data_IF_633733646285
#
_entry.id   IF_633733646285
#
_cell.length_a   1.000
_cell.length_b   1.000
_cell.length_c   1.000
_cell.angle_alpha   90.00
_cell.angle_beta   90.00
_cell.angle_gamma   90.00
#
_symmetry.space_group_name_H-M   'P 1'
#
loop_
_entity.id
_entity.type
_entity.pdbx_description
1 polymer ?
#
# COMPACT_ATOMS: atom_id res chain seq x y z
N UNK A 1 -5.97 -16.24 4.67
CA UNK A 1 -5.33 -17.33 3.55
C UNK A 1 -5.16 -18.93 4.07
N UNK A 2 -5.50 -19.72 3.14
CA UNK A 2 -5.28 -21.24 3.24
C UNK A 2 -3.62 -21.64 3.15
N UNK A 3 -3.27 -22.26 4.23
CA UNK A 3 -1.93 -22.88 3.95
C UNK A 3 -1.48 -23.42 2.72
N UNK A 4 -2.67 -24.27 2.56
CA UNK A 4 -1.99 -25.01 1.31
C UNK A 4 -1.83 -24.24 -0.31
N UNK A 5 -2.55 -23.03 -0.07
CA UNK A 5 -3.16 -22.25 -0.94
C UNK A 5 -1.41 -21.40 -1.56
N UNK A 6 -1.24 -21.31 -0.04
CA UNK A 6 0.09 -20.33 0.10
C UNK A 6 1.34 -21.03 -0.90
N UNK A 7 1.26 -22.28 0.13
CA UNK A 7 2.70 -23.72 -0.65
C UNK A 7 2.09 -23.74 -1.92
N UNK A 8 0.57 -23.84 -2.79
CA UNK A 8 0.78 -24.39 -4.18
C UNK A 8 1.58 -22.82 -4.84
N UNK A 9 1.02 -21.86 -4.36
CA UNK A 9 2.09 -20.79 -5.21
C UNK A 9 2.92 -20.50 -5.27
N UNK A 10 3.54 -20.66 -3.91
CA UNK A 10 4.90 -20.82 -3.91
C UNK A 10 5.87 -21.85 -4.46
N UNK A 11 5.68 -22.99 -4.61
CA UNK A 11 6.00 -23.72 -5.54
C UNK A 11 5.37 -23.75 -6.96
N UNK A 12 5.15 -22.85 -7.64
CA UNK A 12 4.83 -22.23 -8.42
C UNK A 12 5.76 -21.22 -8.90
N UNK A 13 6.82 -20.68 -8.16
CA UNK A 13 6.90 -19.23 -8.35
C UNK A 13 6.73 -18.47 -7.84
N UNK A 14 5.49 -17.82 -7.38
CA UNK A 14 4.86 -17.10 -6.90
C UNK A 14 4.45 -16.83 -5.49
N UNK A 15 5.76 -15.49 -4.93
CA UNK A 15 5.90 -15.23 -3.98
C UNK A 15 5.15 -14.33 -3.29
N UNK A 16 4.30 -14.73 -2.33
CA UNK A 16 2.96 -13.85 -2.19
C UNK A 16 2.90 -13.03 -1.00
N UNK A 17 3.03 -11.97 -1.18
CA UNK A 17 3.07 -10.82 -0.12
C UNK A 17 1.95 -10.05 0.39
N UNK A 18 1.30 -10.45 1.62
CA UNK A 18 0.13 -10.00 2.28
C UNK A 18 0.06 -9.47 3.37
N UNK A 19 -0.66 -8.81 4.03
CA UNK A 19 -0.94 -8.11 5.30
C UNK A 19 -1.15 -9.07 6.31
N UNK A 20 -0.10 -9.64 7.54
CA UNK A 20 -1.14 -10.57 8.52
C UNK A 20 -2.37 -10.20 9.11
N UNK A 21 -3.70 -10.98 8.79
CA UNK A 21 -4.32 -11.07 9.55
C UNK A 21 -4.54 -11.38 10.62
N UNK A 22 -5.63 -10.95 11.59
CA UNK A 22 -5.78 -11.22 12.50
C UNK A 22 -6.29 -13.36 12.75
N UNK A 23 -7.10 -13.83 11.45
CA UNK A 23 -7.27 -15.19 11.94
C UNK A 23 -5.81 -16.15 10.92
N UNK A 24 -4.65 -15.47 10.52
CA UNK A 24 -3.53 -16.08 10.40
C UNK A 24 -2.42 -16.06 11.62
N UNK A 25 -1.92 -17.21 11.82
CA UNK A 25 -0.50 -17.84 12.39
C UNK A 25 0.44 -16.97 12.43
N UNK A 26 0.94 -15.75 13.34
CA UNK A 26 2.14 -14.78 13.30
C UNK A 26 3.45 -15.78 12.45
N UNK A 27 3.77 -15.05 11.65
CA UNK A 27 4.70 -16.15 11.26
C UNK A 27 5.84 -14.88 10.48
N UNK A 28 7.11 -15.21 10.91
CA UNK A 28 8.63 -14.92 10.33
C UNK A 28 8.07 -13.89 9.29
N UNK A 29 8.04 -13.08 8.79
CA UNK A 29 7.89 -12.27 7.61
C UNK A 29 9.41 -11.79 7.58
N UNK A 30 10.05 -11.53 5.79
CA UNK A 30 11.21 -11.13 5.62
C UNK A 30 11.12 -9.50 5.76
N UNK A 31 11.88 -8.62 6.45
CA UNK A 31 12.63 -7.50 6.04
C UNK A 31 11.57 -6.84 5.08
N UNK A 32 12.24 -7.47 3.57
CA UNK A 32 11.88 -6.70 2.65
C UNK A 32 10.31 -6.89 2.30
N UNK A 33 9.63 -7.87 2.75
CA UNK A 33 8.33 -8.01 2.10
C UNK A 33 7.68 -7.18 3.27
N UNK A 34 8.30 -6.74 4.25
CA UNK A 34 7.75 -5.96 5.45
C UNK A 34 7.57 -4.52 4.67
N UNK A 35 8.42 -4.03 4.60
CA UNK A 35 9.32 -2.64 3.69
C UNK A 35 8.26 -2.72 2.64
N UNK A 36 8.08 -3.80 1.70
CA UNK A 36 7.05 -3.46 0.24
C UNK A 36 5.39 -3.42 1.32
N UNK A 37 5.24 -3.96 1.94
CA UNK A 37 3.62 -3.73 2.65
C UNK A 37 3.82 -2.19 3.23
N UNK A 38 4.47 -1.84 3.42
CA UNK A 38 4.42 -0.55 4.24
C UNK A 38 4.11 0.53 3.11
N UNK A 39 5.40 0.33 1.85
CA UNK A 39 5.00 1.24 0.85
C UNK A 39 3.88 1.44 -0.14
N UNK A 40 3.36 -0.29 0.25
CA UNK A 40 1.77 -0.30 -0.74
C UNK A 40 1.05 0.49 0.00
N UNK A 41 0.72 0.26 1.69
CA UNK A 41 -0.35 1.44 2.13
C UNK A 41 -0.32 2.44 1.93
N UNK A 42 1.33 2.95 1.71
CA UNK A 42 0.88 4.30 1.68
C UNK A 42 0.37 4.64 0.32
N UNK A 43 0.69 3.76 -0.73
CA UNK A 43 -0.01 4.15 -2.22
C UNK A 43 -1.47 3.77 -1.88
N UNK A 44 -1.68 2.87 -1.38
CA UNK A 44 -3.24 2.83 -1.18
C UNK A 44 -3.91 4.17 -0.32
N UNK A 45 -3.07 4.44 0.69
CA UNK A 45 -3.81 5.83 0.80
C UNK A 45 -4.15 6.71 0.28
N UNK A 46 -3.01 7.06 -0.69
CA UNK A 46 -2.93 8.26 -1.33
C UNK A 46 -4.23 7.85 -2.65
N UNK A 47 -4.18 6.62 -3.28
CA UNK A 47 -5.38 6.11 -4.03
C UNK A 47 -6.33 6.26 -3.38
N UNK A 48 -6.90 6.81 -2.20
CA UNK A 48 -8.38 6.41 -1.50
C UNK A 48 -8.82 8.33 -1.40
N UNK A 49 -7.89 8.61 -0.96
CA UNK A 49 -7.61 10.33 -0.60
C UNK A 49 -7.78 10.67 -2.41
N UNK A 50 -7.57 10.43 -4.00
CA UNK A 50 -7.56 10.60 -5.03
C UNK A 50 -9.05 10.23 -4.89
N UNK A 51 -9.26 9.09 -4.91
CA UNK A 51 -10.77 8.55 -5.10
C UNK A 51 -11.50 9.64 -4.28
N UNK A 52 -11.66 9.99 -2.97
CA UNK A 52 -12.94 10.97 -2.56
C UNK A 52 -12.49 12.17 -3.26
N UNK A 53 -11.37 12.94 -3.24
CA UNK A 53 -11.15 14.54 -4.12
C UNK A 53 -11.47 14.59 -5.46
N UNK A 54 -10.64 13.12 -6.26
CA UNK A 54 -11.06 13.77 -7.73
C UNK A 54 -12.92 13.05 -7.92
N UNK A 55 -13.72 12.06 -7.22
CA UNK A 55 -15.04 11.17 -7.31
C UNK A 55 -14.86 10.91 -8.53
N UNK A 56 -14.17 9.85 -8.41
CA UNK A 56 -13.73 8.52 -9.83
C UNK A 56 -15.08 7.70 -9.66
N UNK A 57 -16.05 7.50 -8.47
CA UNK A 57 -17.14 6.86 -8.58
C UNK A 57 -17.28 7.26 -9.87
N UNK A 58 -17.95 8.60 -10.12
CA UNK A 58 -18.38 9.04 -11.28
C UNK A 58 -17.56 9.22 -12.52
N UNK A 59 -16.49 8.55 -12.65
CA UNK A 59 -15.79 8.24 -14.00
C UNK A 59 -16.55 7.33 -14.75
N UNK A 60 -17.52 6.88 -14.37
CA UNK A 60 -18.11 5.98 -15.36
C UNK A 60 -18.99 6.63 -16.65
N UNK A 61 -19.69 7.98 -15.97
CA UNK A 61 -20.26 8.65 -17.12
C UNK A 61 -19.92 10.23 -17.08
N UNK A 62 -19.05 10.34 -16.59
CA UNK A 62 -17.79 11.71 -16.98
C UNK A 62 -17.68 11.57 -18.28
N UNK A 63 -17.23 12.63 -19.15
CA UNK A 63 -16.71 12.89 -20.39
C UNK A 63 -15.21 12.79 -19.93
N UNK A 64 -14.63 12.11 -20.44
CA UNK A 64 -12.69 11.97 -20.46
C UNK A 64 -11.91 13.17 -20.24
N UNK A 65 -12.20 13.94 -20.37
CA UNK A 65 -11.47 15.61 -20.44
C UNK A 65 -12.02 15.87 -18.70
N UNK A 66 -13.42 15.78 -18.33
CA UNK A 66 -13.22 16.05 -17.14
C UNK A 66 -12.62 15.82 -15.63
N UNK A 67 -12.59 14.27 -16.53
CA UNK A 67 -11.86 13.23 -15.43
C UNK A 67 -10.56 13.66 -15.42
N UNK A 68 -9.79 13.54 -16.52
CA UNK A 68 -8.38 14.39 -16.71
C UNK A 68 -8.29 15.63 -15.79
N UNK A 69 -9.05 16.26 -16.05
CA UNK A 69 -9.37 17.49 -15.53
C UNK A 69 -9.22 17.59 -13.31
N UNK A 70 -9.98 16.41 -13.42
CA UNK A 70 -10.21 16.23 -11.66
C UNK A 70 -8.51 15.52 -11.01
N UNK A 71 -8.25 14.93 -11.90
CA UNK A 71 -7.14 13.78 -11.71
C UNK A 71 -6.10 15.12 -11.87
N UNK A 72 -5.41 15.92 -12.41
CA UNK A 72 -4.64 17.01 -12.52
C UNK A 72 -4.86 18.13 -10.77
N UNK A 73 -6.24 18.74 -10.97
CA UNK A 73 -6.37 19.04 -9.53
C UNK A 73 -6.40 18.28 -8.40
N UNK A 74 -6.38 16.85 -8.57
CA UNK A 74 -6.24 16.08 -7.17
C UNK A 74 -4.93 16.07 -6.93
N UNK A 75 -4.21 16.13 -7.68
CA UNK A 75 -2.69 15.85 -8.20
C UNK A 75 -2.04 17.41 -7.67
N UNK A 76 -2.33 18.45 -8.06
CA UNK A 76 -2.11 19.95 -7.44
C UNK A 76 -2.77 20.21 -5.74
N UNK A 77 -3.81 19.96 -5.35
CA UNK A 77 -4.13 19.81 -4.59
C UNK A 77 -3.52 19.12 -3.31
N UNK A 78 -2.98 18.28 -3.74
CA UNK A 78 -2.13 17.06 -3.18
C UNK A 78 -0.71 17.61 -2.91
N UNK A 79 -0.48 18.56 -3.84
CA UNK A 79 1.04 19.08 -3.87
C UNK A 79 0.88 20.16 -3.09
N UNK A 80 -0.39 20.60 -2.52
CA UNK A 80 -0.47 22.13 -2.03
C UNK A 80 -0.82 21.60 -0.30
N UNK A 81 -1.12 20.86 -0.33
CA UNK A 81 -1.01 20.09 1.19
C UNK A 81 -0.59 19.75 1.97
N UNK A 82 -0.44 20.65 3.58
CA UNK A 82 0.64 20.67 3.98
C UNK A 82 0.68 19.76 4.57
N UNK A 83 0.00 19.10 4.74
CA UNK A 83 0.25 17.47 5.33
C UNK A 83 -0.29 16.36 4.69
N UNK A 84 1.01 16.10 3.88
CA UNK A 84 1.59 15.20 3.48
C UNK A 84 1.71 13.56 4.52
N UNK A 85 0.57 12.66 3.70
CA UNK A 85 1.04 11.47 5.15
C UNK A 85 2.21 10.73 4.68
N UNK A 86 2.93 10.96 5.77
CA UNK A 86 4.09 10.26 5.85
C UNK A 86 4.03 9.41 6.89
N UNK A 87 4.34 8.07 6.13
CA UNK A 87 4.40 7.09 7.39
C UNK A 87 5.69 7.78 8.52
N UNK A 88 4.90 7.46 9.47
CA UNK A 88 5.91 6.82 10.46
C UNK A 88 7.11 6.13 10.59
N UNK A 89 7.79 6.20 9.70
CA UNK A 89 8.97 5.14 10.13
C UNK A 89 10.01 5.31 11.07
N UNK A 90 9.41 5.01 12.68
CA UNK A 90 10.21 4.90 13.60
C UNK A 90 11.05 3.47 12.74
N UNK A 91 12.69 3.55 12.72
CA UNK A 91 13.37 2.76 12.45
C UNK A 91 13.86 2.57 14.02
N UNK A 92 13.17 1.54 14.67
CA UNK A 92 13.79 1.15 15.85
C UNK A 92 15.15 0.49 15.17
N UNK A 93 16.08 0.84 15.48
CA UNK A 93 17.43 0.08 15.03
C UNK A 93 17.79 -1.00 16.37
N UNK A 94 16.81 -1.92 16.10
CA UNK A 94 17.66 -2.85 17.11
C UNK A 94 18.70 -3.23 16.86
N UNK A 95 19.85 -2.98 18.01
CA UNK A 95 21.04 -4.03 18.09
C UNK A 95 21.45 -5.49 17.41
N UNK A 96 20.03 -6.29 17.00
CA UNK A 96 19.81 -7.63 17.70
C UNK A 96 20.94 -8.57 16.36
N UNK A 97 21.38 -7.49 15.68
CA UNK A 97 22.63 -7.77 14.02
C UNK A 97 24.02 -7.82 15.17
N UNK A 98 24.18 -7.33 16.13
CA UNK A 98 25.75 -7.03 16.34
C UNK A 98 25.89 -8.06 17.37
N UNK A 99 25.07 -9.49 17.69
CA UNK A 99 25.48 -10.59 17.91
C UNK A 99 25.54 -11.75 17.48
N UNK A 100 26.51 -11.80 16.05
CA UNK A 100 27.26 -13.01 15.37
C UNK A 100 28.62 -12.48 15.58
#
# INVERSE_FOLDING_TARGET
MSKKLFQTLFVSGIHLITKILNIMKNTPMNITDKILLRKRAFIETINDELKNTCQIEHFRHQNFINSLTNLISGLIAYCFLFKKPAIKCEFEYTNQLAIY
#
